data_IF_012201420850
#
_entry.id   IF_012201420850
#
_cell.length_a   1.000
_cell.length_b   1.000
_cell.length_c   1.000
_cell.angle_alpha   90.00
_cell.angle_beta   90.00
_cell.angle_gamma   90.00
#
_symmetry.space_group_name_H-M   'P 1'
#
loop_
_entity.id
_entity.type
_entity.pdbx_description
1 polymer ?
#
# COMPACT_ATOMS: atom_id res chain seq x y z
N UNK A 1 7.01 -18.96 -24.06
CA UNK A 1 6.24 -19.44 -23.16
C UNK A 1 6.24 -18.74 -22.32
N UNK A 2 5.98 -17.38 -22.15
CA UNK A 2 5.25 -16.12 -21.16
C UNK A 2 4.39 -15.00 -21.93
N UNK A 3 3.33 -15.54 -22.94
CA UNK A 3 2.22 -14.63 -23.23
C UNK A 3 1.20 -14.17 -22.39
N UNK A 4 0.54 -15.31 -21.56
CA UNK A 4 0.05 -15.09 -20.85
C UNK A 4 -0.07 -13.97 -19.30
N UNK A 5 1.27 -14.46 -18.65
CA UNK A 5 1.85 -13.48 -17.76
C UNK A 5 2.25 -11.66 -18.18
N UNK A 6 2.52 -11.83 -19.41
CA UNK A 6 2.69 -10.20 -19.82
C UNK A 6 0.81 -9.17 -20.09
N UNK A 7 0.23 -10.01 -20.16
CA UNK A 7 -1.21 -9.28 -20.64
C UNK A 7 -2.10 -9.00 -19.32
N UNK A 8 -1.61 -9.78 -18.04
CA UNK A 8 -2.21 -9.80 -16.92
C UNK A 8 -1.69 -8.40 -16.04
N UNK A 9 -0.26 -8.09 -16.24
CA UNK A 9 0.42 -7.14 -15.49
C UNK A 9 -0.02 -5.67 -15.69
N UNK A 10 -0.72 -5.42 -17.24
CA UNK A 10 -1.42 -4.44 -17.82
C UNK A 10 -3.40 -4.29 -17.63
N UNK A 11 -3.60 -5.04 -17.07
CA UNK A 11 -5.13 -4.76 -16.98
C UNK A 11 -4.96 -4.17 -15.54
N UNK A 12 -6.08 -3.32 -15.80
CA UNK A 12 -6.50 -2.17 -14.71
C UNK A 12 -7.29 -2.93 -13.88
N UNK A 13 -7.63 -2.65 -12.39
CA UNK A 13 -8.91 -3.05 -11.63
C UNK A 13 -10.33 -2.32 -12.29
N UNK A 14 -11.19 -3.32 -12.52
CA UNK A 14 -12.65 -2.63 -12.46
C UNK A 14 -13.15 -2.64 -11.29
N UNK A 15 -14.03 -1.34 -11.22
CA UNK A 15 -14.73 -0.88 -10.61
C UNK A 15 -16.04 -0.33 -11.00
N UNK A 16 -17.15 0.11 -9.85
CA UNK A 16 -18.15 -0.10 -9.67
C UNK A 16 -18.52 1.44 -9.98
N UNK A 17 -19.49 1.63 -10.99
CA UNK A 17 -19.44 3.21 -11.16
C UNK A 17 -20.62 4.08 -10.07
N UNK A 18 -20.01 4.81 -9.34
CA UNK A 18 -20.56 5.73 -8.29
C UNK A 18 -21.48 6.94 -8.10
N UNK A 19 -22.07 7.46 -7.91
CA UNK A 19 -22.36 8.65 -8.08
C UNK A 19 -21.54 9.91 -8.17
N UNK A 20 -20.98 10.48 -8.41
CA UNK A 20 -19.83 11.32 -7.84
C UNK A 20 -20.49 13.02 -7.80
N UNK A 21 -19.88 14.14 -7.44
CA UNK A 21 -20.20 15.94 -7.46
C UNK A 21 -19.36 16.05 -8.55
N UNK A 22 -19.70 16.94 -9.41
CA UNK A 22 -18.70 17.57 -10.62
C UNK A 22 -17.80 17.98 -10.35
N UNK A 23 -16.31 17.64 -10.62
CA UNK A 23 -14.69 17.86 -10.73
C UNK A 23 -14.35 17.24 -9.69
N UNK A 24 -14.98 16.26 -9.63
CA UNK A 24 -14.15 14.62 -9.05
C UNK A 24 -14.07 13.57 -10.27
N UNK A 25 -13.23 12.77 -10.38
CA UNK A 25 -13.39 11.65 -11.30
C UNK A 25 -12.43 10.55 -10.63
N UNK A 26 -12.31 9.07 -11.00
CA UNK A 26 -11.86 7.94 -10.55
C UNK A 26 -10.25 7.64 -11.54
N UNK A 27 -9.22 7.48 -11.02
CA UNK A 27 -8.29 7.32 -11.66
C UNK A 27 -7.29 6.10 -11.28
N UNK A 28 -6.89 5.37 -12.18
CA UNK A 28 -6.07 3.92 -11.53
C UNK A 28 -4.97 4.26 -11.49
N UNK A 29 -4.09 3.95 -10.33
CA UNK A 29 -3.27 3.99 -9.53
C UNK A 29 -2.33 2.88 -9.87
N UNK A 30 -1.14 2.57 -9.60
CA UNK A 30 -0.35 1.29 -9.52
C UNK A 30 -0.65 0.05 -8.57
N UNK A 31 -0.85 0.62 -7.81
CA UNK A 31 -0.69 0.17 -6.14
C UNK A 31 -1.95 0.10 -5.61
N UNK A 32 -2.95 1.01 -5.55
CA UNK A 32 -3.95 0.80 -4.26
C UNK A 32 -5.66 0.91 -5.46
N UNK A 33 -5.39 0.22 -6.70
CA UNK A 33 -6.29 -0.09 -7.55
C UNK A 33 -6.64 1.45 -8.11
N UNK A 34 -8.39 1.36 -8.03
CA UNK A 34 -9.10 2.93 -8.71
C UNK A 34 -9.38 3.74 -7.21
N UNK A 35 -8.97 5.09 -7.44
CA UNK A 35 -9.14 6.22 -6.31
C UNK A 35 -9.74 7.32 -7.11
N UNK A 36 -10.30 7.78 -6.15
CA UNK A 36 -11.04 9.04 -6.54
C UNK A 36 -9.76 10.38 -6.39
N UNK A 37 -10.07 11.31 -7.77
CA UNK A 37 -9.39 12.63 -7.69
C UNK A 37 -9.86 13.70 -7.71
N UNK A 38 -10.01 14.76 -7.49
CA UNK A 38 -10.19 16.14 -7.58
C UNK A 38 -9.71 16.43 -9.04
N UNK A 39 -10.37 17.68 -9.42
CA UNK A 39 -10.38 17.76 -10.88
C UNK A 39 -8.85 18.09 -11.87
N UNK A 40 -7.62 17.91 -10.81
CA UNK A 40 -6.61 18.52 -11.39
C UNK A 40 -5.62 16.79 -11.26
N UNK A 41 -6.69 15.87 -10.60
CA UNK A 41 -6.09 14.47 -10.55
C UNK A 41 -5.19 14.16 -9.02
N UNK A 42 -5.13 15.25 -8.42
CA UNK A 42 -5.09 14.61 -6.70
C UNK A 42 -5.88 13.36 -6.38
N UNK A 43 -4.77 12.98 -5.57
CA UNK A 43 -5.66 11.58 -5.12
C UNK A 43 -6.35 11.75 -3.65
N UNK A 44 -7.81 11.77 -3.07
CA UNK A 44 -8.25 12.05 -2.20
C UNK A 44 -7.88 10.74 -1.12
N UNK A 45 -7.95 11.13 -0.13
CA UNK A 45 -7.66 10.28 1.48
C UNK A 45 -8.65 10.63 2.10
N UNK A 46 -8.46 9.42 3.02
CA UNK A 46 -9.28 10.00 3.86
C UNK A 46 -8.67 9.21 5.38
N UNK A 47 -9.31 9.68 6.89
CA UNK A 47 -8.23 9.10 8.05
C UNK A 47 -9.35 9.11 8.95
N UNK A 48 -9.76 7.58 8.92
CA UNK A 48 -10.48 6.92 9.61
C UNK A 48 -10.55 7.25 11.44
N UNK A 49 -11.45 7.34 12.04
CA UNK A 49 -10.57 7.56 13.86
C UNK A 49 -10.09 5.94 14.23
N UNK A 50 -9.03 5.58 14.97
CA UNK A 50 -8.16 4.38 14.93
C UNK A 50 -8.41 4.83 16.96
N UNK A 51 -8.68 3.39 17.18
CA UNK A 51 -7.96 2.79 19.20
C UNK A 51 -6.47 2.95 18.86
N UNK A 52 -5.57 4.00 19.92
CA UNK A 52 -4.34 4.11 20.06
C UNK A 52 -4.25 4.01 21.55
N UNK A 53 -3.07 3.69 22.56
CA UNK A 53 -2.88 3.56 23.28
C UNK A 53 -2.92 4.72 24.39
N UNK A 54 -2.83 5.79 23.73
CA UNK A 54 -2.63 7.39 24.52
C UNK A 54 -4.24 8.09 23.88
N UNK A 55 -5.30 6.76 23.63
CA UNK A 55 -7.00 7.77 22.97
C UNK A 55 -6.56 7.07 21.70
N UNK A 56 -7.47 8.60 21.21
CA UNK A 56 -7.71 7.70 19.20
C UNK A 56 -7.03 8.84 18.60
N UNK A 57 -6.97 8.68 17.16
CA UNK A 57 -6.32 9.39 15.83
C UNK A 57 -7.18 8.93 14.92
N UNK A 58 -7.01 10.09 14.00
CA UNK A 58 -7.80 10.23 12.83
C UNK A 58 -9.25 10.68 12.84
N UNK A 59 -10.17 11.15 12.30
CA UNK A 59 -11.31 12.18 12.02
C UNK A 59 -12.80 10.89 12.28
N UNK A 60 -13.22 11.19 13.27
CA UNK A 60 -14.64 11.11 13.61
C UNK A 60 -15.73 10.88 12.24
N UNK A 61 -16.72 10.47 12.31
CA UNK A 61 -17.24 10.37 10.80
C UNK A 61 -18.16 11.91 11.16
N UNK A 62 -18.42 12.74 10.27
CA UNK A 62 -18.75 13.99 9.76
C UNK A 62 -17.68 14.73 10.66
N UNK A 63 -16.71 14.76 10.73
CA UNK A 63 -15.65 15.79 12.10
C UNK A 63 -14.04 15.33 11.28
N UNK A 64 -13.79 16.95 10.81
CA UNK A 64 -12.58 16.73 10.66
C UNK A 64 -11.49 17.42 11.79
N UNK A 65 -10.46 16.53 11.96
CA UNK A 65 -9.39 17.24 12.94
C UNK A 65 -8.38 17.67 12.55
N UNK A 66 -8.05 17.64 11.55
CA UNK A 66 -6.82 18.31 10.87
C UNK A 66 -7.08 20.13 10.65
N UNK A 67 -6.30 20.78 11.56
CA UNK A 67 -6.44 22.22 12.15
C UNK A 67 -4.88 22.63 11.49
N UNK A 68 -5.21 24.18 11.23
CA UNK A 68 -3.81 25.21 10.81
C UNK A 68 -3.26 25.28 11.94
N UNK A 69 -2.78 23.57 12.96
CA UNK A 69 -1.69 24.02 13.86
C UNK A 69 -0.60 23.01 13.53
N UNK A 70 0.31 23.39 13.89
CA UNK A 70 1.77 22.82 13.67
C UNK A 70 2.14 22.07 15.08
N UNK A 71 2.48 20.56 14.95
CA UNK A 71 2.56 19.97 15.65
C UNK A 71 3.68 20.24 16.29
N UNK A 72 4.32 20.41 17.77
CA UNK A 72 5.85 20.71 18.38
C UNK A 72 6.03 19.48 18.79
N UNK A 73 5.29 18.39 18.59
CA UNK A 73 5.85 17.33 20.00
C UNK A 73 5.60 15.55 18.76
N UNK A 74 6.39 14.76 18.86
CA UNK A 74 5.65 13.70 18.12
C UNK A 74 5.35 12.64 19.48
N UNK A 75 4.68 11.83 18.82
CA UNK A 75 3.36 11.12 19.77
C UNK A 75 4.21 9.66 20.69
N UNK A 76 4.12 10.48 22.01
CA UNK A 76 4.99 9.58 22.94
C UNK A 76 4.96 8.74 23.10
N UNK A 77 3.55 8.15 23.29
CA UNK A 77 3.34 7.04 24.67
C UNK A 77 3.44 5.42 23.79
N UNK A 78 3.53 5.10 22.95
CA UNK A 78 4.18 3.93 22.10
C UNK A 78 5.83 3.97 21.59
N UNK A 79 6.54 5.28 22.20
CA UNK A 79 7.41 4.93 21.89
C UNK A 79 8.84 4.88 22.92
N UNK A 80 10.03 3.81 22.89
CA UNK A 80 10.68 4.66 23.88
C UNK A 80 11.25 6.00 24.50
N UNK A 81 9.97 6.95 23.90
CA UNK A 81 10.16 8.18 24.51
C UNK A 81 8.67 8.43 25.40
N UNK A 82 8.60 8.67 26.60
CA UNK A 82 7.16 8.49 27.19
C UNK A 82 6.28 9.46 26.91
N UNK A 83 7.37 11.03 26.82
CA UNK A 83 6.62 12.55 26.75
C UNK A 83 6.56 12.47 25.26
N UNK A 84 7.09 11.86 24.42
CA UNK A 84 7.19 12.64 23.02
C UNK A 84 8.74 13.21 22.76
N UNK A 85 9.37 13.45 21.68
CA UNK A 85 10.49 14.34 21.09
C UNK A 85 9.54 15.52 20.98
N UNK A 86 10.53 16.44 21.12
CA UNK A 86 10.70 18.15 20.87
C UNK A 86 10.84 17.84 19.48
N UNK A 87 10.09 18.67 18.94
CA UNK A 87 9.85 18.53 17.35
C UNK A 87 11.02 20.04 17.05
N UNK A 88 12.16 20.07 16.31
CA UNK A 88 13.02 20.69 16.08
C UNK A 88 12.21 21.67 14.92
N UNK A 89 12.94 23.26 14.74
CA UNK A 89 12.66 23.77 13.57
C UNK A 89 11.04 24.54 13.32
N UNK A 90 9.84 24.37 14.36
CA UNK A 90 8.94 24.72 14.45
C UNK A 90 8.29 25.97 13.59
N UNK A 91 9.20 27.10 13.09
CA UNK A 91 8.90 28.14 12.84
C UNK A 91 9.00 27.75 10.75
N UNK A 92 9.32 26.38 10.93
CA UNK A 92 9.42 25.81 9.22
C UNK A 92 8.83 25.25 9.16
N UNK A 93 7.70 24.26 9.69
CA UNK A 93 6.98 23.40 10.05
C UNK A 93 5.94 23.81 9.52
N UNK A 94 5.11 22.50 8.33
CA UNK A 94 4.20 23.01 8.00
C UNK A 94 2.86 22.30 8.99
N UNK A 95 1.96 23.30 8.88
CA UNK A 95 0.84 22.61 9.60
C UNK A 95 -0.02 21.69 9.23
N UNK A 96 -1.40 20.72 9.56
CA UNK A 96 -1.90 19.83 9.16
C UNK A 96 -2.49 20.00 8.10
N UNK A 97 -3.30 21.19 7.95
CA UNK A 97 -4.08 21.36 6.80
C UNK A 97 -2.78 22.02 5.45
N UNK A 98 -1.76 22.64 5.49
CA UNK A 98 -0.70 22.89 4.51
C UNK A 98 -0.05 21.11 4.26
N UNK A 99 0.25 20.15 5.35
CA UNK A 99 0.39 18.78 4.35
C UNK A 99 -0.76 18.05 4.18
N UNK A 100 -2.07 18.64 5.03
CA UNK A 100 -3.21 16.87 4.37
C UNK A 100 -4.59 18.44 3.98
N UNK A 101 -4.20 19.04 2.98
CA UNK A 101 -5.35 20.35 2.43
C UNK A 101 -6.86 19.65 2.46
N UNK A 102 -7.73 20.27 3.27
CA UNK A 102 -8.96 19.71 3.14
C UNK A 102 -9.58 19.73 1.90
N UNK A 103 -10.31 18.80 1.12
CA UNK A 103 -11.27 18.76 0.02
C UNK A 103 -12.54 20.04 0.42
N UNK A 104 -12.20 21.02 -0.04
CA UNK A 104 -13.20 22.43 0.03
C UNK A 104 -14.32 21.91 -0.99
N UNK A 105 -15.65 21.90 -0.13
CA UNK A 105 -16.76 22.05 -0.78
C UNK A 105 -17.34 23.37 -0.82
N UNK A 106 -17.77 23.68 -2.07
CA UNK A 106 -18.61 25.22 -2.38
C UNK A 106 -19.54 25.29 -1.20
N UNK A 107 -19.76 26.57 -1.24
CA UNK A 107 -21.25 26.72 -0.61
C UNK A 107 -22.98 26.63 -1.18
N UNK A 108 -22.50 26.20 -2.37
CA UNK A 108 -23.83 25.86 -2.49
C UNK A 108 -23.11 24.40 -2.80
N UNK A 109 -22.95 23.65 -2.52
CA UNK A 109 -22.30 21.64 -2.91
C UNK A 109 -23.63 21.54 -2.07
N UNK A 110 -23.91 19.87 -3.03
CA UNK A 110 -25.39 19.27 -2.49
C UNK A 110 -24.78 18.13 -2.09
N UNK A 111 -24.68 17.17 -0.76
CA UNK A 111 -24.62 15.35 -1.57
C UNK A 111 -24.92 14.88 -2.21
N UNK A 112 -24.33 13.90 -2.94
CA UNK A 112 -24.64 13.22 -3.94
C UNK A 112 -24.02 11.44 -3.61
N UNK A 113 -24.94 10.62 -3.58
CA UNK A 113 -24.69 8.65 -3.12
C UNK A 113 -23.31 9.25 -1.43
N UNK A 114 -22.65 8.66 -1.09
CA UNK A 114 -22.19 8.27 -0.42
C UNK A 114 -21.33 9.62 -0.36
N UNK A 115 -21.30 10.87 -1.18
CA UNK A 115 -20.34 11.86 -0.71
C UNK A 115 -21.20 13.19 0.19
N UNK A 116 -20.89 13.29 1.50
CA UNK A 116 -21.47 14.22 2.48
C UNK A 116 -20.51 15.73 2.50
N UNK A 117 -21.16 16.72 2.97
CA UNK A 117 -20.37 17.80 3.27
C UNK A 117 -19.82 17.56 4.93
N UNK A 118 -18.97 18.48 5.33
CA UNK A 118 -18.83 18.19 6.87
C UNK A 118 -18.18 19.51 7.37
N UNK A 119 -18.82 20.64 8.12
CA UNK A 119 -18.46 21.72 8.38
C UNK A 119 -17.25 22.02 9.39
N UNK A 120 -15.89 21.99 8.95
CA UNK A 120 -14.77 22.17 10.20
C UNK A 120 -15.45 23.44 11.41
N UNK A 121 -14.03 23.24 11.81
CA UNK A 121 -14.10 24.22 13.20
C UNK A 121 -13.76 25.79 12.50
N UNK A 122 -13.23 25.95 11.88
CA UNK A 122 -12.97 27.44 10.96
C UNK A 122 -14.00 27.70 10.00
N UNK A 123 -14.93 27.14 10.16
CA UNK A 123 -16.62 27.19 9.15
C UNK A 123 -16.31 27.23 7.93
N UNK A 124 -15.37 26.44 7.13
CA UNK A 124 -15.04 26.09 6.06
C UNK A 124 -15.87 25.00 5.76
N UNK A 125 -16.77 24.70 4.61
CA UNK A 125 -17.22 23.16 4.09
C UNK A 125 -16.00 21.93 3.05
N UNK A 126 -16.13 20.91 3.66
CA UNK A 126 -15.55 20.16 3.27
C UNK A 126 -16.08 18.93 2.41
N UNK A 127 -15.59 18.02 1.37
CA UNK A 127 -16.35 17.25 1.13
C UNK A 127 -15.68 16.11 2.17
N UNK A 128 -16.83 14.77 2.16
CA UNK A 128 -16.67 13.66 3.00
C UNK A 128 -17.15 12.75 2.14
N UNK A 129 -16.67 11.35 2.11
CA UNK A 129 -17.18 9.96 1.51
C UNK A 129 -16.96 9.10 2.29
N UNK A 130 -18.17 8.29 2.00
CA UNK A 130 -18.86 7.48 3.68
C UNK A 130 -18.58 7.89 4.85
N UNK A 131 -18.63 9.12 5.12
CA UNK A 131 -18.98 10.57 6.44
C UNK A 131 -17.49 10.58 7.03
N UNK A 132 -16.42 10.08 5.97
CA UNK A 132 -15.11 10.29 6.55
C UNK A 132 -14.58 11.91 5.76
N UNK A 133 -14.25 13.04 6.14
CA UNK A 133 -13.79 13.93 5.68
C UNK A 133 -12.54 13.72 4.85
N UNK A 134 -12.29 14.05 3.25
CA UNK A 134 -11.56 14.15 2.52
C UNK A 134 -10.30 15.33 2.41
N UNK A 135 -8.81 14.62 1.95
CA UNK A 135 -7.88 15.10 2.06
C UNK A 135 -6.90 14.81 0.57
N UNK A 136 -6.38 16.15 0.46
CA UNK A 136 -5.64 15.49 -0.73
C UNK A 136 -4.04 15.68 0.05
N UNK A 137 -2.91 14.50 -0.35
CA UNK A 137 -1.35 14.96 0.16
C UNK A 137 -0.31 16.27 -0.63
N UNK A 138 0.54 16.53 -0.27
CA UNK A 138 0.84 17.76 -0.02
C UNK A 138 2.36 16.83 -0.71
N UNK A 139 2.65 15.53 -0.58
CA UNK A 139 3.50 15.18 -1.71
C UNK A 139 2.69 14.69 -2.67
N UNK A 140 1.56 14.40 -2.98
CA UNK A 140 0.95 14.42 -4.70
C UNK A 140 1.37 15.21 -5.61
N UNK A 141 2.68 15.28 -6.33
CA UNK A 141 2.73 16.43 -7.12
C UNK A 141 2.29 15.99 -8.67
N UNK A 142 1.47 14.49 -8.73
CA UNK A 142 1.14 14.66 -10.47
C UNK A 142 0.01 13.85 -10.29
N UNK A 143 -1.31 13.65 -11.10
CA UNK A 143 -1.89 12.80 -11.07
C UNK A 143 -1.69 11.38 -10.83
N UNK A 144 -2.23 10.58 -10.10
CA UNK A 144 -1.87 9.43 -9.50
C UNK A 144 -1.02 8.87 -8.90
N UNK A 145 -0.37 10.47 -8.37
CA UNK A 145 0.55 10.08 -7.12
C UNK A 145 -0.65 9.51 -5.75
N UNK A 146 0.37 8.48 -5.00
CA UNK A 146 -0.26 7.92 -3.81
C UNK A 146 0.63 8.10 -2.79
N UNK A 147 1.64 9.07 -2.84
CA UNK A 147 3.03 9.34 -2.04
C UNK A 147 2.35 9.42 -0.12
N UNK A 148 0.98 10.10 0.08
CA UNK A 148 0.44 10.69 0.60
C UNK A 148 0.53 9.24 2.01
N UNK A 149 -0.23 8.10 1.27
CA UNK A 149 -0.62 6.88 1.53
C UNK A 149 1.09 6.24 2.49
N UNK A 150 0.44 5.89 3.85
CA UNK A 150 1.68 5.44 4.37
C UNK A 150 2.17 4.45 4.93
N UNK A 151 1.47 3.24 4.46
CA UNK A 151 1.53 1.67 4.62
C UNK A 151 1.66 1.14 3.19
N UNK A 152 2.37 0.01 3.89
CA UNK A 152 2.21 -1.17 2.45
C UNK A 152 1.74 -2.49 2.81
N UNK A 153 0.43 -2.49 3.47
CA UNK A 153 0.24 -3.67 4.03
C UNK A 153 -0.24 -3.99 5.22
N UNK A 154 -1.28 -3.73 6.06
CA UNK A 154 -1.16 -4.31 7.45
C UNK A 154 -2.02 -5.34 7.31
N UNK A 155 -2.12 -6.38 8.35
CA UNK A 155 -2.20 -7.38 8.94
C UNK A 155 -2.96 -7.00 10.02
N UNK A 156 -4.05 -6.98 10.21
CA UNK A 156 -5.01 -7.22 11.45
C UNK A 156 -4.68 -6.64 12.50
N UNK A 157 -5.48 -5.75 13.40
CA UNK A 157 -5.07 -5.44 15.05
C UNK A 157 -4.91 -4.64 15.04
N UNK A 158 -3.59 -3.72 15.55
CA UNK A 158 -3.67 -2.56 16.22
C UNK A 158 -2.78 -1.69 15.10
N UNK A 159 -3.45 -1.23 14.18
CA UNK A 159 -3.49 -0.03 13.28
C UNK A 159 -3.59 1.39 14.09
N UNK A 160 -2.07 1.89 13.75
CA UNK A 160 -2.69 3.70 13.94
C UNK A 160 -3.63 3.90 12.70
N UNK A 161 -4.53 5.31 13.10
CA UNK A 161 -4.92 5.75 12.40
C UNK A 161 -4.26 5.73 11.07
N UNK A 162 -4.47 5.99 9.53
CA UNK A 162 -3.62 6.81 8.56
C UNK A 162 -4.67 7.04 7.65
N UNK A 163 -3.93 7.89 6.72
CA UNK A 163 -4.89 8.26 5.67
C UNK A 163 -4.74 7.43 4.64
N UNK A 164 -5.49 6.96 4.19
CA UNK A 164 -5.57 6.06 3.16
C UNK A 164 -6.48 6.61 2.00
N UNK A 165 -5.44 6.46 1.02
CA UNK A 165 -6.57 6.51 -0.35
C UNK A 165 -7.90 6.02 -0.77
N UNK A 166 -8.98 6.84 -1.17
CA UNK A 166 -11.00 6.14 -1.47
C UNK A 166 -10.76 6.17 -2.80
N UNK A 167 -11.50 5.12 -2.70
CA UNK A 167 -12.08 4.70 -4.55
C UNK A 167 -13.22 4.29 -4.43
N UNK A 168 -14.03 3.77 -5.33
CA UNK A 168 -15.29 3.42 -5.63
C UNK A 168 -15.18 2.12 -5.35
N UNK A 169 -15.57 1.10 -5.04
CA UNK A 169 -16.22 -0.57 -4.87
C UNK A 169 -15.50 -0.84 -5.96
N UNK A 170 -14.57 -2.03 -5.83
CA UNK A 170 -14.44 -3.08 -6.41
C UNK A 170 -15.73 -3.54 -7.11
N UNK A 171 -15.16 -3.63 -8.49
CA UNK A 171 -16.56 -4.63 -8.92
C UNK A 171 -16.31 -6.09 -9.09
N UNK A 172 -17.27 -6.59 -7.65
CA UNK A 172 -16.94 -7.81 -7.65
C UNK A 172 -18.72 -8.37 -7.53
N UNK A 173 -18.69 -9.80 -7.81
CA UNK A 173 -19.53 -10.57 -7.55
C UNK A 173 -19.53 -11.03 -5.40
N UNK A 174 -20.35 -11.19 -4.87
CA UNK A 174 -20.95 -11.76 -3.66
C UNK A 174 -19.50 -12.86 -3.43
N UNK A 175 -18.85 -12.90 -2.34
CA UNK A 175 -17.94 -14.05 -1.64
C UNK A 175 -16.55 -13.88 -2.50
N UNK A 176 -16.21 -12.68 -3.21
CA UNK A 176 -15.08 -11.92 -3.63
C UNK A 176 -14.74 -11.07 -2.52
N UNK A 177 -13.11 -10.39 -2.40
CA UNK A 177 -12.22 -9.42 -2.03
C UNK A 177 -11.52 -9.10 -2.92
N UNK A 178 -10.87 -8.07 -2.68
CA UNK A 178 -9.57 -7.47 -3.31
C UNK A 178 -8.49 -7.05 -1.82
N UNK A 179 -7.62 -8.14 -1.93
CA UNK A 179 -6.58 -7.35 -0.90
C UNK A 179 -5.15 -6.56 -1.82
N UNK A 180 -4.87 -5.58 -1.01
CA UNK A 180 -3.52 -5.13 -1.21
C UNK A 180 -2.55 -6.02 -1.30
N UNK A 181 -1.43 -5.87 -1.76
CA UNK A 181 -0.11 -6.60 -2.16
C UNK A 181 0.92 -5.69 -2.63
N UNK A 182 1.85 -5.90 -2.54
CA UNK A 182 3.45 -5.84 -3.66
C UNK A 182 3.25 -6.02 -4.72
N UNK A 183 3.05 -7.59 -4.79
CA UNK A 183 2.36 -7.96 -6.66
C UNK A 183 1.32 -7.40 -6.59
N UNK A 184 0.35 -6.34 -6.19
CA UNK A 184 -0.74 -5.94 -7.04
C UNK A 184 -1.67 -6.24 -6.05
N UNK A 185 -3.13 -5.97 -6.31
CA UNK A 185 -4.35 -6.48 -5.99
C UNK A 185 -4.63 -7.71 -5.79
N UNK A 186 -4.44 -8.36 -5.07
CA UNK A 186 -4.53 -9.60 -5.15
C UNK A 186 -6.44 -10.00 -4.99
N UNK A 187 -7.03 -10.90 -5.51
CA UNK A 187 -8.10 -11.39 -5.27
C UNK A 187 -8.06 -12.62 -4.54
N UNK A 188 -9.20 -12.57 -3.49
CA UNK A 188 -9.31 -13.58 -2.39
C UNK A 188 -10.84 -13.42 -2.35
N UNK A 189 -11.46 -14.96 -1.70
CA UNK A 189 -12.79 -15.24 -1.40
C UNK A 189 -12.92 -14.24 0.12
N UNK A 190 -14.26 -14.31 0.70
CA UNK A 190 -14.68 -13.72 1.46
C UNK A 190 -13.92 -14.39 2.74
N UNK A 191 -13.53 -15.55 3.06
CA UNK A 191 -12.72 -16.24 3.78
C UNK A 191 -11.01 -15.38 4.53
N UNK A 192 -10.89 -14.72 3.11
CA UNK A 192 -9.01 -14.61 2.55
C UNK A 192 -8.42 -15.21 1.69
N UNK A 193 -8.72 -16.35 1.60
CA UNK A 193 -7.96 -17.36 1.05
C UNK A 193 -7.83 -16.87 -0.39
N UNK A 194 -6.78 -16.81 -0.86
CA UNK A 194 -6.36 -16.63 -2.23
C UNK A 194 -7.13 -17.59 -3.68
N UNK A 195 -7.40 -17.29 -4.11
CA UNK A 195 -7.82 -17.54 -5.53
C UNK A 195 -6.92 -17.82 -7.24
N UNK A 196 -7.50 -19.00 -7.48
CA UNK A 196 -5.98 -19.31 -8.54
C UNK A 196 -6.81 -19.91 -10.07
N UNK A 197 -5.68 -19.94 -10.86
CA UNK A 197 -6.05 -20.21 -12.46
C UNK A 197 -4.83 -21.42 -12.45
N UNK A 198 -5.15 -22.01 -13.51
CA UNK A 198 -4.52 -23.23 -14.26
C UNK A 198 -4.22 -22.55 -15.42
N UNK A 199 -2.92 -22.63 -16.04
CA UNK A 199 -2.39 -22.98 -17.28
C UNK A 199 -2.85 -23.81 -18.17
N UNK A 200 -3.61 -24.64 -18.02
CA UNK A 200 -4.15 -25.93 -18.68
C UNK A 200 -5.66 -25.73 -19.02
N UNK A 201 -6.02 -24.62 -18.22
CA UNK A 201 -7.45 -24.50 -18.46
C UNK A 201 -7.71 -23.45 -19.75
N UNK A 202 -8.46 -23.54 -20.15
CA UNK A 202 -9.05 -23.27 -21.79
C UNK A 202 -10.40 -21.60 -21.13
N UNK A 203 -10.18 -20.87 -22.19
CA UNK A 203 -11.31 -19.84 -21.63
C UNK A 203 -13.38 -20.45 -21.55
N UNK A 204 -13.13 -19.73 -20.09
CA UNK A 204 -14.29 -20.74 -19.42
C UNK A 204 -14.38 -21.76 -19.51
N UNK A 205 -13.66 -22.60 -19.59
CA UNK A 205 -12.98 -24.28 -19.10
C UNK A 205 -11.76 -24.80 -18.44
N UNK A 206 -12.84 -25.55 -17.30
CA UNK A 206 -11.62 -26.26 -16.53
C UNK A 206 -11.70 -27.46 -17.61
N UNK A 207 -10.22 -27.30 -17.10
CA UNK A 207 -9.60 -28.71 -17.75
C UNK A 207 -8.97 -29.93 -16.21
N UNK A 208 -9.44 -29.41 -15.06
CA UNK A 208 -9.24 -30.09 -13.66
C UNK A 208 -10.55 -30.60 -13.43
N UNK A 209 -10.59 -31.99 -14.40
CA UNK A 209 -12.00 -32.73 -13.92
C UNK A 209 -11.65 -33.95 -13.59
N UNK A 210 -10.27 -34.38 -13.33
CA UNK A 210 -10.18 -35.84 -12.29
C UNK A 210 -9.97 -35.38 -11.03
N UNK A 211 -10.45 -36.30 -10.20
CA UNK A 211 -10.13 -36.52 -8.52
C UNK A 211 -9.21 -36.17 -7.74
N UNK A 212 -8.08 -36.38 -8.68
CA UNK A 212 -6.47 -36.25 -8.08
C UNK A 212 -6.48 -34.70 -8.30
N UNK A 213 -6.82 -33.75 -9.42
CA UNK A 213 -6.83 -32.46 -9.66
C UNK A 213 -7.91 -31.94 -8.38
N UNK A 214 -8.84 -32.16 -8.10
CA UNK A 214 -10.31 -31.80 -7.58
C UNK A 214 -9.62 -31.70 -5.81
N UNK A 215 -9.27 -32.77 -5.61
CA UNK A 215 -8.77 -33.39 -3.86
C UNK A 215 -7.96 -32.02 -3.57
N UNK A 216 -6.77 -31.39 -4.56
CA UNK A 216 -5.98 -30.35 -4.21
C UNK A 216 -6.39 -28.89 -4.69
N UNK A 217 -7.27 -28.91 -6.02
CA UNK A 217 -7.87 -27.56 -6.40
C UNK A 217 -9.08 -27.37 -6.36
N UNK A 218 -10.07 -27.28 -5.57
CA UNK A 218 -11.23 -26.65 -5.01
C UNK A 218 -12.05 -25.68 -6.17
N UNK A 219 -12.85 -25.93 -7.38
CA UNK A 219 -13.36 -25.10 -8.23
C UNK A 219 -14.47 -24.30 -7.03
N UNK A 220 -14.00 -22.82 -7.35
CA UNK A 220 -14.60 -21.63 -6.62
C UNK A 220 -16.37 -21.63 -7.08
N UNK A 221 -17.48 -22.29 -6.18
CA UNK A 221 -18.11 -22.13 -7.07
C UNK A 221 -19.36 -21.20 -6.82
N UNK A 222 -19.98 -21.23 -8.02
CA UNK A 222 -21.07 -19.72 -8.59
C UNK A 222 -22.62 -20.28 -7.75
N UNK A 223 -22.96 -19.75 -7.00
CA UNK A 223 -24.45 -20.07 -6.94
C UNK A 223 -25.35 -20.09 -8.05
N UNK A 224 -26.86 -20.81 -8.02
CA UNK A 224 -27.15 -21.16 -9.27
C UNK A 224 -27.91 -19.35 -9.81
N UNK A 225 -28.09 -18.84 -8.96
CA UNK A 225 -28.40 -17.13 -9.35
C UNK A 225 -27.44 -16.07 -9.74
N UNK A 226 -26.35 -16.57 -9.86
CA UNK A 226 -24.83 -15.95 -10.40
C UNK A 226 -25.12 -16.06 -11.84
N UNK A 227 -24.83 -14.64 -12.19
CA UNK A 227 -24.73 -14.15 -13.76
C UNK A 227 -23.31 -13.20 -14.35
N UNK A 228 -22.81 -13.39 -15.03
CA UNK A 228 -21.81 -13.08 -15.60
C UNK A 228 -21.72 -11.75 -15.88
N UNK A 229 -20.71 -11.08 -15.58
CA UNK A 229 -20.79 -8.83 -15.05
C UNK A 229 -19.46 -8.95 -15.26
N UNK A 230 -19.37 -7.89 -16.25
CA UNK A 230 -17.97 -7.53 -16.39
C UNK A 230 -16.96 -8.43 -17.01
N UNK A 231 -15.47 -8.35 -16.25
CA UNK A 231 -14.32 -9.90 -15.96
C UNK A 231 -15.40 -10.99 -15.14
N UNK A 232 -15.92 -11.06 -15.53
CA UNK A 232 -16.71 -12.35 -14.62
C UNK A 232 -17.40 -13.07 -15.44
N UNK A 233 -17.43 -14.23 -15.53
CA UNK A 233 -18.51 -15.66 -15.63
C UNK A 233 -18.72 -16.71 -15.07
N UNK A 234 -19.11 -17.69 -15.70
CA UNK A 234 -19.74 -18.48 -15.16
C UNK A 234 -19.43 -19.91 -15.69
N UNK A 235 -18.48 -20.71 -15.22
CA UNK A 235 -18.44 -22.16 -16.43
C UNK A 235 -19.28 -23.33 -15.68
N UNK A 236 -19.76 -23.44 -16.47
CA UNK A 236 -20.64 -24.88 -16.24
C UNK A 236 -19.82 -26.47 -16.42
N UNK A 237 -19.74 -26.66 -15.05
CA UNK A 237 -18.74 -28.21 -15.07
C UNK A 237 -19.69 -29.42 -15.08
N UNK A 238 -20.90 -29.84 -14.89
CA UNK A 238 -21.93 -30.46 -14.55
C UNK A 238 -23.32 -30.25 -13.93
N UNK A 239 -24.18 -30.49 -14.82
CA UNK A 239 -25.79 -30.00 -14.29
C UNK A 239 -25.43 -29.63 -12.59
N UNK A 240 -26.37 -29.06 -12.45
CA UNK A 240 -26.22 -28.29 -11.19
C UNK A 240 -24.52 -27.95 -10.69
N UNK A 241 -23.48 -28.00 -11.24
CA UNK A 241 -22.36 -27.55 -10.63
C UNK A 241 -21.82 -26.40 -11.38
N UNK A 242 -21.60 -25.18 -10.93
CA UNK A 242 -21.38 -24.05 -11.44
C UNK A 242 -19.87 -23.50 -10.74
N UNK A 243 -19.10 -22.74 -11.62
CA UNK A 243 -17.52 -22.43 -10.74
C UNK A 243 -17.64 -21.15 -11.40
N UNK A 244 -17.15 -20.38 -11.03
CA UNK A 244 -16.56 -18.94 -11.10
C UNK A 244 -15.72 -18.55 -12.05
N UNK A 245 -15.48 -17.79 -12.73
CA UNK A 245 -14.63 -17.57 -13.78
C UNK A 245 -13.97 -16.15 -13.70
N UNK A 246 -12.51 -15.69 -13.68
CA UNK A 246 -12.54 -14.32 -13.34
C UNK A 246 -11.58 -13.64 -14.96
N UNK A 247 -11.49 -12.97 -15.94
CA UNK A 247 -11.09 -12.82 -17.31
C UNK A 247 -10.84 -14.01 -18.01
N UNK A 248 -12.33 -14.55 -17.94
CA UNK A 248 -12.72 -16.31 -18.62
C UNK A 248 -11.76 -17.45 -18.14
N UNK A 249 -11.01 -16.72 -16.89
CA UNK A 249 -10.06 -18.49 -16.49
C UNK A 249 -11.22 -18.59 -15.32
N UNK A 250 -10.96 -20.21 -14.98
CA UNK A 250 -12.11 -20.75 -13.88
C UNK A 250 -10.99 -20.16 -12.28
N UNK A 251 -11.79 -19.99 -11.73
CA UNK A 251 -11.72 -19.95 -10.38
C UNK A 251 -11.21 -20.68 -9.53
N UNK A 252 -10.03 -21.41 -8.51
CA UNK A 252 -9.84 -22.55 -7.36
C UNK A 252 -9.33 -21.92 -6.46
N UNK A 253 -9.41 -22.36 -5.14
CA UNK A 253 -8.51 -22.57 -4.26
C UNK A 253 -7.65 -23.92 -3.66
N UNK A 254 -6.71 -23.36 -3.14
CA UNK A 254 -5.64 -24.53 -2.97
C UNK A 254 -5.68 -25.48 -1.99
N UNK A 255 -6.25 -26.65 -1.23
CA UNK A 255 -6.91 -26.69 -0.49
C UNK A 255 -5.38 -27.04 0.42
N UNK A 256 -4.15 -26.77 0.21
CA UNK A 256 -3.10 -26.17 1.30
C UNK A 256 -2.90 -25.37 1.83
N UNK A 257 -3.86 -24.34 1.19
CA UNK A 257 -3.48 -22.87 1.66
C UNK A 257 -3.82 -22.93 3.29
N UNK A 258 -2.97 -22.67 3.99
CA UNK A 258 -2.87 -23.09 6.03
C UNK A 258 -3.00 -21.59 6.61
N UNK A 259 -3.24 -20.01 5.09
CA UNK A 259 -3.29 -18.99 5.91
C UNK A 259 -4.49 -18.16 4.71
N UNK A 260 -4.41 -17.20 5.54
CA UNK A 260 -4.91 -16.01 4.67
C UNK A 260 -3.78 -15.63 3.58
N UNK A 261 -4.35 -14.83 2.29
CA UNK A 261 -3.48 -14.22 1.18
C UNK A 261 -2.06 -15.45 1.38
N UNK A 262 -2.54 -16.60 1.27
CA UNK A 262 -1.28 -17.56 0.55
C UNK A 262 -0.74 -17.34 -0.64
N UNK A 263 0.18 -17.60 -1.16
CA UNK A 263 0.76 -17.67 -2.57
C UNK A 263 1.48 -19.28 -2.99
N UNK A 264 0.81 -19.99 -1.83
CA UNK A 264 1.42 -21.57 -1.77
C UNK A 264 1.19 -22.40 -2.87
N UNK A 265 -0.41 -22.18 -3.51
CA UNK A 265 -0.66 -22.29 -4.85
C UNK A 265 0.43 -22.13 -5.92
N UNK A 266 0.64 -21.23 -6.20
CA UNK A 266 1.64 -20.62 -7.21
C UNK A 266 3.27 -21.34 -7.20
N UNK A 267 3.51 -22.42 -6.27
CA UNK A 267 4.58 -22.92 -6.35
C UNK A 267 3.95 -24.50 -7.25
N UNK A 268 2.72 -24.66 -6.74
CA UNK A 268 2.73 -25.41 -8.15
C UNK A 268 2.92 -25.32 -9.46
N UNK A 269 3.60 -25.95 -10.56
CA UNK A 269 3.32 -25.94 -11.84
C UNK A 269 2.42 -25.73 -12.45
N UNK A 270 2.28 -24.30 -13.17
CA UNK A 270 1.33 -24.16 -14.06
C UNK A 270 0.11 -23.51 -13.62
N UNK A 271 0.04 -23.17 -11.92
CA UNK A 271 -1.11 -22.40 -10.89
C UNK A 271 -0.16 -20.84 -10.54
N UNK A 272 -1.08 -20.00 -10.79
CA UNK A 272 -1.17 -18.64 -10.47
C UNK A 272 -1.76 -18.09 -9.40
N UNK A 273 -1.44 -17.28 -8.51
CA UNK A 273 -2.54 -16.54 -7.60
C UNK A 273 -3.02 -15.50 -8.70
N UNK A 274 -4.33 -14.90 -8.51
CA UNK A 274 -5.25 -13.87 -9.19
C UNK A 274 -5.23 -12.48 -8.77
N UNK A 275 -4.84 -11.67 -9.83
CA UNK A 275 -5.07 -10.24 -9.24
C UNK A 275 -5.65 -9.32 -10.06
N UNK A 276 -6.73 -8.25 -9.40
CA UNK A 276 -7.43 -7.34 -9.86
C UNK A 276 -6.93 -6.53 -11.03
N UNK A 277 -5.78 -6.32 -10.34
CA UNK A 277 -4.64 -5.63 -11.00
C UNK A 277 -2.99 -5.85 -10.13
N UNK A 278 -2.54 -6.36 -11.47
CA UNK A 278 -0.85 -6.52 -11.15
C UNK A 278 -0.41 -5.22 -10.37
N UNK A 279 0.34 -5.43 -9.64
CA UNK A 279 1.73 -4.33 -9.13
C UNK A 279 2.46 -3.85 -9.64
N UNK A 280 3.21 -2.70 -9.45
CA UNK A 280 4.26 -1.76 -10.35
C UNK A 280 5.81 -2.85 -10.17
N UNK A 281 6.46 -2.95 -11.30
CA UNK A 281 7.52 -3.91 -11.66
C UNK A 281 8.70 -3.11 -10.69
N UNK A 282 9.45 -4.15 -9.39
CA UNK A 282 9.96 -3.08 -9.23
C UNK A 282 11.41 -2.98 -10.39
N UNK A 283 12.09 -2.22 -9.84
CA UNK A 283 13.73 -1.49 -10.44
C UNK A 283 14.51 -2.90 -11.11
N UNK A 284 14.86 -2.95 -12.26
CA UNK A 284 15.65 -3.59 -13.02
C UNK A 284 16.86 -3.92 -12.12
N UNK A 285 17.28 -3.22 -11.25
CA UNK A 285 18.55 -3.29 -10.27
C UNK A 285 18.09 -4.23 -9.43
N UNK A 286 16.73 -4.27 -8.64
CA UNK A 286 16.74 -5.52 -7.74
C UNK A 286 16.28 -6.66 -8.32
N UNK A 287 16.31 -7.29 -7.27
CA UNK A 287 16.00 -9.23 -7.43
C UNK A 287 15.30 -9.39 -6.43
N UNK A 288 14.67 -10.76 -6.79
CA UNK A 288 14.29 -11.60 -5.67
C UNK A 288 15.05 -12.41 -5.06
N UNK A 289 15.14 -12.64 -3.49
CA UNK A 289 15.50 -13.33 -2.89
C UNK A 289 14.51 -14.58 -2.15
N UNK A 290 14.81 -15.89 -2.46
CA UNK A 290 13.83 -17.41 -1.72
C UNK A 290 14.34 -17.16 -0.50
N UNK A 291 13.82 -17.17 0.57
CA UNK A 291 14.02 -17.43 1.60
C UNK A 291 13.31 -18.83 2.36
N UNK A 292 13.49 -19.43 3.75
CA UNK A 292 12.69 -20.06 4.58
C UNK A 292 11.68 -19.62 4.95
N UNK A 293 11.25 -18.15 4.75
CA UNK A 293 9.95 -17.52 5.40
C UNK A 293 9.30 -16.40 3.90
N UNK A 294 9.90 -16.79 2.49
CA UNK A 294 9.04 -16.43 1.33
C UNK A 294 9.76 -15.37 0.44
N UNK A 295 9.84 -14.53 -0.12
CA UNK A 295 10.34 -14.08 -1.03
C UNK A 295 10.99 -12.85 -0.67
N UNK A 296 11.56 -11.97 -0.42
CA UNK A 296 12.25 -10.76 -0.37
C UNK A 296 12.66 -10.44 -1.54
N UNK A 297 12.29 -8.73 -1.50
CA UNK A 297 13.30 -8.22 -2.35
C UNK A 297 14.97 -7.57 -2.26
N UNK A 298 15.71 -7.84 -2.85
CA UNK A 298 16.72 -7.59 -2.68
C UNK A 298 17.83 -6.68 -3.83
N UNK A 299 19.19 -6.17 -3.93
CA UNK A 299 19.86 -5.51 -4.77
C UNK A 299 20.38 -6.89 -5.29
N UNK A 300 21.30 -6.89 -6.72
CA UNK A 300 21.72 -7.75 -7.23
C UNK A 300 22.70 -8.74 -6.38
N UNK A 301 23.27 -8.19 -5.34
CA UNK A 301 24.36 -9.17 -4.48
C UNK A 301 23.69 -9.90 -3.78
N UNK A 302 22.34 -9.27 -3.98
CA UNK A 302 21.31 -10.59 -3.00
C UNK A 302 21.05 -9.96 -1.38
N UNK A 303 21.74 -8.75 -1.31
CA UNK A 303 21.13 -8.10 -0.10
C UNK A 303 19.70 -7.56 0.06
N UNK A 304 19.33 -7.45 1.14
CA UNK A 304 17.83 -7.53 1.17
C UNK A 304 17.29 -6.11 1.43
N UNK A 305 16.23 -5.64 0.70
CA UNK A 305 15.80 -4.13 0.73
C UNK A 305 15.34 -3.74 1.76
N UNK A 306 14.91 -2.94 2.27
CA UNK A 306 14.39 -2.23 3.98
C UNK A 306 13.74 -1.03 3.66
N UNK A 307 12.56 -0.70 3.88
CA UNK A 307 11.89 0.29 4.51
C UNK A 307 11.75 0.62 5.46
N UNK A 308 11.89 1.93 5.79
CA UNK A 308 11.71 2.34 7.49
C UNK A 308 10.05 2.65 7.33
N UNK A 309 9.35 2.62 7.79
CA UNK A 309 7.89 2.60 8.69
C UNK A 309 8.18 3.33 9.87
N UNK A 310 7.06 4.22 10.02
CA UNK A 310 6.78 5.32 11.00
C UNK A 310 5.26 5.04 11.55
N UNK A 311 4.81 4.79 12.42
CA UNK A 311 3.56 5.30 12.81
C UNK A 311 3.16 6.36 14.24
N UNK A 312 3.32 7.82 13.68
CA UNK A 312 2.96 8.59 15.12
C UNK A 312 1.73 8.86 15.78
N UNK A 313 1.33 9.19 16.63
CA UNK A 313 0.75 9.19 17.35
C UNK A 313 0.01 10.83 17.62
N UNK A 314 0.60 11.64 16.66
CA UNK A 314 -0.20 13.06 16.73
C UNK A 314 -1.27 12.75 15.57
N UNK A 315 -2.31 13.90 16.08
CA UNK A 315 -3.64 14.06 15.43
C UNK A 315 -3.21 14.42 13.96
N UNK A 316 -2.28 15.33 13.68
CA UNK A 316 -1.50 15.99 12.55
C UNK A 316 -1.41 14.71 11.35
N UNK A 317 -0.50 13.57 12.17
CA UNK A 317 0.32 12.53 11.45
C UNK A 317 0.97 13.03 10.34
N UNK A 318 1.59 13.58 11.16
CA UNK A 318 2.66 13.90 9.85
C UNK A 318 3.76 12.72 9.54
N UNK A 319 3.39 11.64 8.65
CA UNK A 319 4.21 10.32 8.39
C UNK A 319 5.94 10.99 8.42
N UNK A 320 5.89 10.31 9.76
CA UNK A 320 7.23 10.31 10.44
C UNK A 320 8.71 9.36 9.20
N UNK A 321 8.04 8.36 8.70
CA UNK A 321 8.79 8.04 7.67
C UNK A 321 9.26 8.61 6.20
N UNK A 322 9.08 10.09 6.30
CA UNK A 322 8.90 10.50 4.93
C UNK A 322 10.86 11.54 5.04
N UNK A 323 11.39 12.08 4.43
CA UNK A 323 12.62 12.60 4.93
C UNK A 323 12.05 14.41 5.10
N UNK A 324 10.89 14.70 5.02
CA UNK A 324 10.63 15.96 5.28
C UNK A 324 10.27 16.18 6.66
N UNK A 325 9.79 15.14 7.37
CA UNK A 325 9.29 15.18 8.91
C UNK A 325 10.76 15.03 9.53
N UNK A 326 11.11 15.30 11.01
CA UNK A 326 12.08 15.44 11.64
C UNK A 326 12.46 13.67 12.01
N UNK A 327 13.82 13.79 12.01
CA UNK A 327 14.39 11.76 11.23
C UNK A 327 14.55 11.36 13.43
N UNK A 328 14.12 11.92 14.52
CA UNK A 328 14.39 11.70 15.75
C UNK A 328 13.91 10.46 16.16
N UNK A 329 12.69 10.00 15.70
CA UNK A 329 12.28 8.36 15.61
C UNK A 329 13.50 7.15 14.60
N UNK A 330 13.59 7.77 13.77
CA UNK A 330 14.67 7.03 12.98
C UNK A 330 15.96 6.67 13.43
N UNK A 331 16.21 8.22 13.53
CA UNK A 331 17.44 8.33 14.83
C UNK A 331 17.86 7.42 15.87
N UNK A 332 16.98 7.65 16.74
CA UNK A 332 16.60 6.98 17.66
C UNK A 332 16.58 5.59 17.94
N UNK A 333 15.98 4.95 16.77
CA UNK A 333 15.71 3.42 16.80
C UNK A 333 16.82 2.73 16.06
N UNK A 334 17.78 3.75 14.88
CA UNK A 334 18.26 3.13 14.51
C UNK A 334 20.01 3.39 15.06
N UNK A 335 20.33 4.29 15.20
CA UNK A 335 21.38 4.90 16.03
C UNK A 335 21.40 4.52 17.78
N UNK A 336 20.35 4.49 18.55
CA UNK A 336 20.00 5.17 19.78
C UNK A 336 20.23 6.23 20.06
N UNK A 337 19.80 7.05 19.10
CA UNK A 337 20.34 8.53 19.13
C UNK A 337 21.32 9.14 18.49
N UNK A 338 22.43 8.21 17.87
CA UNK A 338 23.32 8.48 17.30
C UNK A 338 23.26 8.55 15.64
N UNK A 339 23.65 9.28 14.77
CA UNK A 339 23.24 9.36 13.09
C UNK A 339 24.30 8.67 12.52
N UNK A 340 25.83 8.87 13.19
CA UNK A 340 26.74 7.74 12.55
C UNK A 340 26.54 6.74 12.51
N UNK A 341 26.41 6.17 13.72
CA UNK A 341 26.08 4.86 14.19
C UNK A 341 24.92 4.31 13.05
N UNK A 342 23.66 4.84 12.51
CA UNK A 342 22.93 4.56 12.06
C UNK A 342 22.89 4.30 10.63
N UNK A 343 24.00 5.30 10.17
CA UNK A 343 24.48 5.14 8.52
C UNK A 343 25.97 4.21 8.74
N UNK A 344 26.15 3.42 10.09
CA UNK A 344 26.98 2.51 10.03
C UNK A 344 26.19 1.02 9.59
N UNK A 345 24.86 1.06 10.32
CA UNK A 345 23.77 -0.09 10.18
C UNK A 345 23.24 -0.47 9.26
N UNK A 346 22.75 0.97 8.42
CA UNK A 346 21.36 0.82 7.73
C UNK A 346 22.11 2.09 6.32
N UNK A 347 22.48 1.32 5.28
CA UNK A 347 23.17 2.32 4.27
C UNK A 347 21.91 2.41 2.84
N UNK A 348 21.61 3.69 2.41
CA UNK A 348 20.79 4.02 1.31
C UNK A 348 20.89 3.05 0.25
N UNK A 349 19.80 2.54 -0.60
CA UNK A 349 19.94 1.99 -1.71
C UNK A 349 20.60 2.72 -2.68
N UNK A 350 21.64 2.90 -3.45
CA UNK A 350 22.54 3.93 -4.31
C UNK A 350 21.55 3.77 -6.09
N UNK A 351 21.11 4.63 -6.47
CA UNK A 351 20.66 4.02 -7.90
C UNK A 351 22.08 5.01 -9.19
N UNK A 352 22.31 3.69 -9.72
CA UNK A 352 23.42 4.30 -10.46
C UNK A 352 23.06 5.20 -11.52
N UNK A 353 24.72 5.95 -12.12
CA UNK A 353 24.02 7.30 -12.55
C UNK A 353 23.43 6.46 -14.05
N UNK A 354 22.44 7.45 -14.73
CA UNK A 354 21.37 6.73 -16.07
C UNK A 354 20.21 6.01 -15.88
N UNK A 355 20.25 5.88 -14.85
CA UNK A 355 18.91 4.12 -14.03
C UNK A 355 17.67 5.71 -13.75
N UNK A 356 16.77 4.72 -14.80
CA UNK A 356 15.57 6.05 -14.35
C UNK A 356 14.01 4.75 -13.72
N UNK A 357 13.00 5.39 -13.21
CA UNK A 357 12.34 4.62 -12.75
C UNK A 357 10.83 5.14 -13.87
N UNK A 358 10.17 4.02 -14.44
CA UNK A 358 9.27 4.23 -14.86
C UNK A 358 7.72 3.90 -14.19
N UNK A 359 7.92 3.74 -13.03
CA UNK A 359 6.66 3.80 -12.16
C UNK A 359 6.93 4.81 -11.40
N UNK A 360 5.64 5.23 -10.79
CA UNK A 360 4.87 6.08 -9.37
C UNK A 360 5.38 6.30 -8.14
N UNK A 361 5.67 4.68 -7.87
CA UNK A 361 5.72 3.79 -6.65
C UNK A 361 7.11 3.98 -6.40
N UNK A 362 7.61 3.41 -7.63
CA UNK A 362 9.23 3.53 -7.64
C UNK A 362 10.01 4.64 -8.01
N UNK A 363 10.71 5.11 -7.15
CA UNK A 363 11.23 6.39 -7.70
C UNK A 363 12.62 6.94 -7.46
N UNK A 364 13.49 7.45 -7.91
CA UNK A 364 15.33 7.90 -7.58
C UNK A 364 15.03 9.35 -6.92
N UNK A 365 15.74 9.68 -5.70
CA UNK A 365 15.27 10.84 -4.83
C UNK A 365 16.66 10.89 -4.82
N UNK A 366 17.22 12.58 -4.83
CA UNK A 366 18.45 12.49 -4.07
C UNK A 366 18.67 13.33 -2.61
N UNK A 367 19.56 12.27 -2.08
CA UNK A 367 19.53 12.86 -0.44
C UNK A 367 20.68 13.68 0.14
N UNK A 368 20.77 14.48 1.18
CA UNK A 368 22.36 14.49 1.45
C UNK A 368 22.24 13.55 2.53
N UNK A 369 23.51 12.78 1.88
CA UNK A 369 24.06 11.69 3.00
C UNK A 369 24.42 11.87 4.25
N UNK A 370 24.44 13.28 4.97
CA UNK A 370 25.03 13.56 6.27
C UNK A 370 23.86 14.24 6.87
N UNK A 371 22.75 14.65 6.75
CA UNK A 371 21.26 15.05 7.06
C UNK A 371 20.03 14.04 7.05
N UNK A 372 20.24 12.89 5.95
CA UNK A 372 19.50 12.25 5.23
C UNK A 372 18.14 13.29 4.62
N UNK A 373 18.24 14.26 4.50
CA UNK A 373 17.24 15.06 4.11
C UNK A 373 17.15 15.30 2.59
N UNK A 374 15.99 14.67 1.60
CA UNK A 374 15.81 15.05 0.49
C UNK A 374 16.09 16.70 -0.02
N UNK A 375 16.82 16.73 -0.80
CA UNK A 375 17.44 17.80 -1.67
C UNK A 375 17.51 18.20 -3.18
N UNK A 376 17.14 18.91 -3.78
CA UNK A 376 16.96 19.21 -5.25
C UNK A 376 18.23 18.32 -6.03
N UNK A 377 17.94 17.73 -7.49
CA UNK A 377 18.48 16.83 -8.04
C UNK A 377 19.70 17.71 -8.65
N UNK A 378 20.80 16.62 -8.46
CA UNK A 378 22.31 17.71 -8.68
C UNK A 378 21.92 18.72 -7.53
N UNK A 379 22.10 18.37 -6.93
CA UNK A 379 22.45 19.37 -5.50
C UNK A 379 24.03 18.84 -5.49
N UNK A 380 25.14 19.66 -5.10
CA UNK A 380 26.80 19.21 -4.66
C UNK A 380 26.83 18.30 -3.23
N UNK A 381 26.98 17.39 -3.61
CA UNK A 381 27.47 16.32 -2.23
C UNK A 381 26.49 15.81 -2.06
N UNK A 382 25.13 15.57 -3.00
CA UNK A 382 24.03 14.60 -3.12
C UNK A 382 24.34 13.31 -3.84
N UNK A 383 23.74 12.32 -3.15
CA UNK A 383 23.45 10.84 -3.48
C UNK A 383 21.70 10.68 -3.70
N UNK A 384 22.11 9.84 -5.56
CA UNK A 384 20.94 9.52 -5.20
C UNK A 384 20.73 8.07 -4.99
N UNK A 385 19.24 8.13 -5.00
CA UNK A 385 19.01 6.80 -4.32
C UNK A 385 17.47 6.13 -4.72
N UNK A 386 17.49 5.05 -4.58
CA UNK A 386 15.50 4.79 -4.82
C UNK A 386 15.08 4.55 -3.79
N UNK A 387 13.81 4.78 -3.98
CA UNK A 387 13.08 5.27 -3.05
C UNK A 387 11.52 4.43 -3.65
N UNK A 388 10.50 4.38 -2.43
CA UNK A 388 9.56 3.57 -2.28
C UNK A 388 8.32 4.16 -2.19
N UNK A 389 7.41 4.81 -2.16
CA UNK A 389 6.51 5.77 -2.20
C UNK A 389 7.34 6.90 -1.84
N UNK A 390 8.03 7.34 -2.91
CA UNK A 390 8.60 8.82 -2.36
C UNK A 390 10.19 8.80 -0.90
N UNK A 391 9.95 7.17 -0.15
CA UNK A 391 11.03 7.46 1.16
C UNK A 391 12.26 6.16 0.41
N UNK A 392 13.38 6.77 0.82
CA UNK A 392 14.33 6.31 0.55
C UNK A 392 14.10 4.77 1.06
N UNK A 393 14.54 3.53 0.25
CA UNK A 393 14.84 2.40 1.18
C UNK A 393 16.37 1.85 1.50
N UNK A 394 16.60 0.74 1.97
CA UNK A 394 18.04 0.81 2.66
C UNK A 394 18.13 -0.97 2.14
N UNK A 395 19.59 -0.88 2.90
CA UNK A 395 20.17 -2.74 3.03
C UNK A 395 20.74 -2.02 4.96
N UNK A 396 20.54 -3.32 5.32
CA UNK A 396 21.01 -3.52 6.41
C UNK A 396 22.85 -4.37 6.62
N UNK A 397 23.68 -3.75 7.14
CA UNK A 397 24.74 -3.89 7.54
C UNK A 397 24.95 -5.25 8.16
N UNK A 398 23.86 -6.00 8.86
CA UNK A 398 23.93 -7.14 9.75
C UNK A 398 23.98 -8.27 8.75
N UNK A 399 23.18 -7.94 7.35
CA UNK A 399 22.68 -8.94 6.68
C UNK A 399 24.24 -9.30 5.90
N UNK A 400 24.88 -10.52 6.08
CA UNK A 400 26.09 -11.16 5.71
C UNK A 400 26.17 -11.81 4.55
N UNK A 401 24.80 -12.47 4.23
CA UNK A 401 24.57 -13.65 2.85
C UNK A 401 23.52 -13.03 2.09
N UNK A 402 23.28 -13.37 1.19
CA UNK A 402 22.22 -13.26 0.10
C UNK A 402 21.19 -13.83 1.12
N UNK A 403 19.94 -12.98 0.62
CA UNK A 403 18.45 -13.26 1.21
C UNK A 403 18.13 -13.12 2.66
N UNK A 404 19.24 -12.78 3.97
CA UNK A 404 19.09 -12.48 5.20
C UNK A 404 18.34 -11.23 5.44
N UNK A 405 17.74 -11.41 6.12
CA UNK A 405 16.66 -10.08 6.40
C UNK A 405 16.81 -10.18 7.84
N UNK A 406 17.98 -10.06 8.70
CA UNK A 406 17.89 -9.86 9.98
C UNK A 406 17.29 -8.40 10.66
N UNK A 407 17.50 -7.45 9.71
CA UNK A 407 17.36 -5.85 9.94
C UNK A 407 15.49 -5.84 9.80
N UNK A 408 14.92 -7.08 9.18
CA UNK A 408 13.58 -6.74 9.52
C UNK A 408 13.21 -7.18 10.93
N UNK A 409 11.85 -6.54 11.45
CA UNK A 409 11.66 -6.18 12.53
C UNK A 409 12.34 -5.70 13.67
N UNK A 410 13.16 -4.79 13.02
CA UNK A 410 13.91 -3.92 14.21
C UNK A 410 13.64 -2.78 14.18
N UNK A 411 13.48 -2.36 15.43
CA UNK A 411 12.47 -1.26 16.07
C UNK A 411 11.29 -1.52 16.71
N UNK A 412 10.23 -0.84 17.04
CA UNK A 412 9.66 -0.41 18.31
C UNK A 412 8.60 -1.80 17.73
N UNK A 413 7.93 -2.73 18.70
CA UNK A 413 7.13 -3.67 18.45
C UNK A 413 7.65 -4.40 17.16
N UNK A 414 8.83 -4.87 17.25
CA UNK A 414 9.11 -5.66 16.21
C UNK A 414 8.92 -5.42 14.34
N UNK A 415 8.93 -3.49 14.81
CA UNK A 415 9.67 -2.60 13.16
C UNK A 415 7.66 -2.62 12.84
N UNK A 416 6.67 -3.02 13.63
CA UNK A 416 5.46 -3.02 12.97
C UNK A 416 4.65 -1.65 13.43
N UNK A 417 5.36 -0.49 14.44
CA UNK A 417 4.70 0.89 14.28
C UNK A 417 5.92 1.59 13.47
N UNK A 418 7.25 1.56 14.20
CA UNK A 418 7.95 2.53 13.90
C UNK A 418 9.38 1.57 14.15
N UNK A 419 10.21 1.31 12.65
CA UNK A 419 11.41 0.57 12.26
C UNK A 419 11.42 -0.28 10.91
N UNK A 420 12.19 -1.13 10.58
CA UNK A 420 12.87 -1.25 9.44
C UNK A 420 11.92 -2.64 8.55
N UNK A 421 11.54 -2.70 7.28
CA UNK A 421 10.53 -4.02 7.30
C UNK A 421 11.27 -4.33 5.93
N UNK A 422 11.79 -5.34 5.79
CA UNK A 422 12.21 -6.11 4.37
C UNK A 422 10.33 -5.77 4.07
N UNK A 423 11.00 -5.43 1.96
CA UNK A 423 9.93 -5.82 1.03
C UNK A 423 9.55 -7.12 1.01
N UNK A 424 8.72 -8.20 1.45
CA UNK A 424 8.17 -9.33 1.31
C UNK A 424 7.26 -9.31 0.49
N UNK A 425 7.79 -10.10 -0.99
CA UNK A 425 6.99 -9.85 -2.16
C UNK A 425 5.27 -11.45 -1.95
N UNK A 426 6.17 -11.87 -0.88
CA UNK A 426 5.37 -13.55 -0.64
C UNK A 426 6.32 -14.17 1.12
N UNK A 427 4.87 -14.01 1.44
CA UNK A 427 5.25 -14.83 3.18
C UNK A 427 5.22 -16.05 3.08
N UNK A 428 5.63 -17.14 3.32
CA UNK A 428 5.53 -18.58 3.37
C UNK A 428 4.92 -18.75 5.07
#
# INVERSE_FOLDING_TARGET
MSSASAAESSAREAYDKVPMPPGFKVISTELEGPVFADSRGRTLYKWPIASLRNGYAGDPKDKSVCEDKVTTKTGGFMSPYPGGLDLPDLDKRKSCVALWPPVVADAKAKPVGDWTIVKRSDGTLQWAYDHQPLYTSHLDQSPGDTLGGTTLFRRGGDTPAERTPVGPPTALPPGFRVEGTLNGRLLVNDKRYSVYVSDQDGPNKSNCTTDVCLQRWLPVLAPETAQPQGEWSVVQRSPGVRQWAFRKQPLYTYSRDTRMMSYDGSDEPGWHNVFAQGGPKHPRSFTVQNTTYGDVLAERNGKTVYFYTCGDDSSDQLSCDTLESPQQYRMAICGGGDWARCHQLWHFVPAAAGEKSDSRIWSIISVDPTTDRQVSAGQAGSVRVWAFRGRPVYTYSGDKEPGEFRGHSMGEWQGRRNGFRAFWLRVI
#
